data_IF_583758734804
#
_entry.id   IF_583758734804
#
_cell.length_a   1.000
_cell.length_b   1.000
_cell.length_c   1.000
_cell.angle_alpha   90.00
_cell.angle_beta   90.00
_cell.angle_gamma   90.00
#
_symmetry.space_group_name_H-M   'P 1'
#
loop_
_entity.id
_entity.type
_entity.pdbx_description
1 polymer ?
#
# COMPACT_ATOMS: atom_id res chain seq x y z
N UNK A 1 -27.80 -1.27 -10.52
CA UNK A 1 -26.81 -0.72 -10.55
C UNK A 1 -26.92 0.51 -9.01
N UNK A 2 -25.73 -0.33 -8.57
CA UNK A 2 -25.59 0.89 -7.27
C UNK A 2 -25.04 2.55 -7.61
N UNK A 3 -26.19 3.12 -7.30
CA UNK A 3 -25.61 4.83 -7.39
C UNK A 3 -24.29 5.48 -7.12
N UNK A 4 -23.82 5.82 -8.23
CA UNK A 4 -22.46 6.24 -7.99
C UNK A 4 -22.09 7.16 -6.66
N UNK A 5 -23.44 7.97 -6.82
CA UNK A 5 -22.87 9.00 -5.67
C UNK A 5 -23.40 8.50 -3.97
N UNK A 6 -24.30 7.78 -4.36
CA UNK A 6 -24.36 6.75 -2.80
C UNK A 6 -22.93 6.44 -2.29
N UNK A 7 -22.68 5.47 -3.13
CA UNK A 7 -21.06 4.58 -3.09
C UNK A 7 -20.48 5.85 -2.81
N UNK A 8 -19.78 6.95 -3.32
CA UNK A 8 -18.81 8.04 -2.90
C UNK A 8 -19.34 8.59 -1.71
N UNK A 9 -20.90 9.03 -1.13
CA UNK A 9 -20.90 9.45 0.07
C UNK A 9 -20.45 8.16 1.43
N UNK A 10 -20.80 7.17 1.26
CA UNK A 10 -20.75 6.39 2.53
C UNK A 10 -19.15 5.72 2.39
N UNK A 11 -18.36 6.02 1.03
CA UNK A 11 -16.82 6.05 1.22
C UNK A 11 -16.26 7.04 2.30
N UNK A 12 -16.70 8.21 2.33
CA UNK A 12 -16.74 9.25 2.56
C UNK A 12 -16.99 9.18 4.13
N UNK A 13 -18.27 8.41 4.81
CA UNK A 13 -18.37 8.31 5.77
C UNK A 13 -17.46 7.09 6.84
N UNK A 14 -17.27 6.32 5.91
CA UNK A 14 -16.38 5.08 6.24
C UNK A 14 -15.39 5.54 6.63
N UNK A 15 -14.20 6.82 5.62
CA UNK A 15 -13.12 6.97 5.96
C UNK A 15 -13.15 8.24 6.92
N UNK A 16 -13.84 8.89 7.48
CA UNK A 16 -13.74 9.93 8.52
C UNK A 16 -13.84 9.28 9.75
N UNK A 17 -14.69 8.34 9.73
CA UNK A 17 -14.93 7.51 11.01
C UNK A 17 -13.68 6.62 11.29
N UNK A 18 -12.77 5.48 10.17
CA UNK A 18 -12.47 5.05 10.19
C UNK A 18 -10.85 5.57 11.07
N UNK A 19 -10.78 6.97 10.15
CA UNK A 19 -9.51 7.83 10.05
C UNK A 19 -9.78 8.22 11.64
N UNK A 20 -10.73 8.76 11.90
CA UNK A 20 -10.48 8.83 13.34
C UNK A 20 -10.09 7.59 14.51
N UNK A 21 -10.63 6.52 14.43
CA UNK A 21 -10.21 4.85 15.10
C UNK A 21 -8.77 5.03 15.09
N UNK A 22 -8.18 4.66 13.60
CA UNK A 22 -6.89 4.82 13.23
C UNK A 22 -6.05 5.83 13.87
N UNK A 23 -6.46 7.04 14.01
CA UNK A 23 -5.71 8.13 14.67
C UNK A 23 -5.61 7.75 16.16
N UNK A 24 -6.83 7.05 16.72
CA UNK A 24 -6.56 7.13 18.49
C UNK A 24 -5.88 5.62 18.86
N UNK A 25 -5.78 5.01 17.73
CA UNK A 25 -5.01 3.63 17.92
C UNK A 25 -4.10 3.50 18.83
N UNK A 26 -4.03 2.94 20.20
CA UNK A 26 -2.57 2.64 20.27
C UNK A 26 -1.71 2.15 20.40
N UNK A 27 -0.36 2.48 21.02
CA UNK A 27 0.29 1.68 20.45
C UNK A 27 1.24 1.00 19.24
N UNK A 28 1.05 1.99 18.33
CA UNK A 28 0.82 1.99 16.73
C UNK A 28 2.61 1.34 16.31
N UNK A 29 2.78 1.30 17.16
CA UNK A 29 4.88 0.92 16.91
C UNK A 29 4.89 -0.78 16.77
N UNK A 30 4.42 -1.11 18.67
CA UNK A 30 4.42 -2.83 18.17
C UNK A 30 3.39 -3.31 17.19
N UNK A 31 2.28 -2.30 16.92
CA UNK A 31 1.02 -2.99 16.37
C UNK A 31 1.69 -3.43 15.01
N UNK A 32 2.37 -1.92 14.37
CA UNK A 32 3.15 -1.98 13.32
C UNK A 32 4.11 -3.38 12.74
N UNK A 33 4.71 -3.45 14.44
CA UNK A 33 6.06 -4.58 14.40
C UNK A 33 5.17 -6.20 13.99
N UNK A 34 4.43 -6.12 14.52
CA UNK A 34 3.75 -7.40 14.87
C UNK A 34 3.06 -7.64 13.41
N UNK A 35 2.52 -6.61 12.07
CA UNK A 35 2.12 -6.85 10.93
C UNK A 35 3.12 -7.07 10.12
N UNK A 36 4.28 -6.18 10.48
CA UNK A 36 5.31 -6.93 9.71
C UNK A 36 6.19 -7.87 9.76
N UNK A 37 5.94 -8.26 10.44
CA UNK A 37 6.66 -9.64 10.96
C UNK A 37 5.70 -10.91 10.43
N UNK A 38 4.29 -10.57 10.38
CA UNK A 38 3.41 -11.41 9.71
C UNK A 38 3.84 -11.64 8.11
N UNK A 39 4.33 -10.54 7.78
CA UNK A 39 4.28 -10.16 6.46
C UNK A 39 5.98 -10.73 5.77
N UNK A 40 6.49 -10.46 6.51
CA UNK A 40 7.84 -11.66 6.79
C UNK A 40 7.96 -13.20 6.63
N UNK A 41 6.71 -13.22 7.34
CA UNK A 41 6.60 -14.97 7.23
C UNK A 41 5.70 -15.33 6.17
N UNK A 42 4.91 -15.00 5.36
CA UNK A 42 4.13 -14.98 4.40
C UNK A 42 4.96 -15.84 2.92
N UNK A 43 4.70 -16.80 2.50
CA UNK A 43 5.31 -17.31 0.98
C UNK A 43 5.64 -16.52 0.11
N UNK A 44 4.54 -15.31 0.46
CA UNK A 44 4.73 -14.45 -0.85
C UNK A 44 5.90 -13.42 -1.00
N UNK A 45 5.81 -13.14 0.36
CA UNK A 45 7.11 -11.72 0.69
C UNK A 45 8.76 -12.69 0.42
N UNK A 46 8.37 -14.01 1.20
CA UNK A 46 9.70 -14.64 0.79
C UNK A 46 9.99 -14.74 -0.57
N UNK A 47 8.92 -15.13 -1.23
CA UNK A 47 9.41 -15.50 -3.03
C UNK A 47 9.51 -14.16 -3.64
N UNK A 48 9.58 -13.08 -3.32
CA UNK A 48 8.73 -12.04 -3.64
C UNK A 48 10.90 -11.48 -3.97
N UNK A 49 11.06 -10.74 -5.52
CA UNK A 49 12.48 -10.09 -5.39
C UNK A 49 12.36 -8.91 -4.93
N UNK A 50 11.51 -8.49 -5.82
CA UNK A 50 10.87 -6.67 -5.82
C UNK A 50 9.69 -6.57 -5.04
N UNK A 51 10.54 -6.29 -3.63
CA UNK A 51 8.83 -5.44 -3.14
C UNK A 51 8.49 -4.16 -2.81
N UNK A 52 7.22 -2.80 -3.36
CA UNK A 52 7.56 -1.83 -2.96
C UNK A 52 6.41 -1.54 -1.60
N UNK A 53 7.45 -0.89 -0.59
CA UNK A 53 6.60 -0.42 0.27
C UNK A 53 6.39 1.20 0.38
N UNK A 54 5.23 1.98 0.71
CA UNK A 54 4.43 2.61 1.25
C UNK A 54 6.02 3.66 2.12
N UNK A 55 5.92 4.88 2.23
CA UNK A 55 6.84 5.43 3.03
C UNK A 55 5.13 6.32 3.95
N UNK A 56 5.37 5.58 5.48
CA UNK A 56 4.57 6.11 5.98
C UNK A 56 4.27 7.19 6.84
N UNK A 57 2.77 7.58 6.92
CA UNK A 57 2.52 9.48 7.37
C UNK A 57 1.79 8.99 8.40
N UNK A 58 1.73 10.16 9.35
CA UNK A 58 0.60 10.45 10.10
C UNK A 58 0.18 8.91 10.93
N UNK A 59 -0.81 8.29 11.04
CA UNK A 59 -1.09 7.15 11.81
C UNK A 59 -1.40 5.73 10.94
N UNK A 60 -0.67 5.69 9.33
CA UNK A 60 -0.76 4.57 9.48
C UNK A 60 0.49 3.42 9.60
N UNK A 61 0.46 2.57 9.10
CA UNK A 61 0.92 1.48 9.52
C UNK A 61 2.68 1.40 9.48
N UNK A 62 3.68 1.27 10.30
CA UNK A 62 5.19 2.11 10.52
C UNK A 62 5.65 0.95 9.24
N UNK A 63 5.77 0.87 7.99
CA UNK A 63 6.47 0.45 6.77
C UNK A 63 7.96 0.92 6.72
N UNK A 64 8.45 1.96 6.93
CA UNK A 64 9.69 2.69 6.93
C UNK A 64 10.88 1.71 7.52
N UNK A 65 10.86 1.51 9.17
CA UNK A 65 11.27 0.75 9.78
C UNK A 65 11.43 -0.53 9.73
N UNK A 66 11.24 -1.23 8.45
CA UNK A 66 11.27 -2.42 8.02
C UNK A 66 12.43 -2.25 6.83
N UNK A 67 12.15 -1.22 6.26
CA UNK A 67 12.90 -1.15 5.07
C UNK A 67 14.82 -1.87 4.93
N UNK A 68 15.50 -1.33 6.23
CA UNK A 68 16.70 -1.80 6.30
C UNK A 68 16.35 -3.43 6.14
N UNK A 69 15.42 -3.71 6.88
CA UNK A 69 15.45 -5.38 7.09
C UNK A 69 14.96 -6.06 5.69
N UNK A 70 14.09 -5.41 4.68
CA UNK A 70 14.14 -6.09 3.52
C UNK A 70 15.08 -6.30 2.53
N UNK A 71 16.15 -4.99 2.48
CA UNK A 71 17.32 -4.77 2.04
C UNK A 71 18.52 -5.58 2.48
N UNK A 72 18.64 -5.91 4.03
CA UNK A 72 19.39 -7.17 4.42
C UNK A 72 19.31 -8.49 4.26
N UNK A 73 17.86 -8.31 3.79
CA UNK A 73 17.17 -10.15 3.16
C UNK A 73 17.01 -10.28 1.60
N UNK A 74 18.24 -8.77 1.12
CA UNK A 74 18.38 -9.19 -0.61
C UNK A 74 17.31 -8.56 -0.84
N UNK A 75 16.19 -8.19 -0.42
CA UNK A 75 15.05 -7.57 -1.72
C UNK A 75 15.33 -6.49 -2.46
N UNK A 76 15.21 -6.23 -3.27
CA UNK A 76 15.02 -5.05 -4.52
C UNK A 76 13.75 -4.15 -3.76
N UNK A 77 14.04 -2.97 -2.63
CA UNK A 77 13.00 -2.25 -2.28
C UNK A 77 12.31 -1.17 -3.12
N UNK A 78 11.26 -1.03 -3.13
CA UNK A 78 10.87 -0.02 -4.46
C UNK A 78 10.14 1.05 -3.88
N UNK A 79 9.62 2.57 -3.90
CA UNK A 79 8.99 2.94 -2.78
C UNK A 79 8.55 4.22 -3.94
N UNK A 80 6.95 4.46 -3.63
CA UNK A 80 6.66 5.73 -4.37
C UNK A 80 6.69 7.01 -4.27
N UNK A 81 6.55 7.58 -5.32
CA UNK A 81 6.86 8.94 -5.25
C UNK A 81 5.81 10.06 -6.18
N UNK A 82 5.17 11.08 -5.88
CA UNK A 82 4.18 11.56 -6.80
C UNK A 82 4.90 12.33 -7.84
N UNK A 83 4.39 12.06 -8.97
CA UNK A 83 5.11 12.47 -10.45
C UNK A 83 3.52 12.47 -10.84
N UNK A 84 4.07 13.02 -13.02
CA UNK A 84 2.84 13.29 -13.18
C UNK A 84 3.40 12.03 -14.74
N UNK A 85 2.18 11.80 -15.51
CA UNK A 85 2.76 10.91 -16.77
C UNK A 85 2.99 11.89 -17.83
N UNK A 86 2.95 11.19 -19.37
CA UNK A 86 3.07 12.26 -19.95
C UNK A 86 1.77 12.91 -20.45
N UNK A 87 0.59 12.52 -20.36
CA UNK A 87 -0.74 13.20 -20.23
C UNK A 87 -0.53 14.54 -19.20
N UNK A 88 0.40 14.29 -18.41
CA UNK A 88 0.53 15.30 -17.24
C UNK A 88 -0.71 15.26 -15.68
N UNK A 89 -1.17 13.90 -16.02
CA UNK A 89 -2.05 13.16 -15.29
C UNK A 89 -0.94 13.07 -13.98
N UNK A 90 -1.27 13.59 -12.65
CA UNK A 90 -0.43 13.04 -10.83
C UNK A 90 -0.35 11.44 -11.09
N UNK A 91 0.64 10.34 -10.86
CA UNK A 91 0.42 9.31 -9.95
C UNK A 91 1.37 9.08 -9.85
N UNK A 92 1.54 8.02 -9.31
CA UNK A 92 2.99 7.17 -8.85
C UNK A 92 4.29 7.04 -9.62
N UNK A 93 5.00 7.45 -9.62
CA UNK A 93 6.18 6.80 -10.18
C UNK A 93 6.98 5.84 -9.11
N UNK A 94 7.89 4.83 -9.17
CA UNK A 94 8.43 4.05 -8.50
C UNK A 94 9.75 4.68 -8.57
N UNK A 95 10.72 4.12 -7.52
CA UNK A 95 12.23 4.75 -7.42
C UNK A 95 12.79 3.53 -6.73
N UNK A 96 13.80 2.74 -7.31
CA UNK A 96 14.30 1.32 -6.27
C UNK A 96 15.31 2.63 -5.10
N UNK A 97 14.90 2.08 -4.11
CA UNK A 97 15.62 2.50 -2.68
C UNK A 97 16.92 1.80 -2.21
N UNK A 98 18.18 2.29 -2.01
CA UNK A 98 18.87 1.55 -1.80
C UNK A 98 19.69 1.59 -0.25
N UNK A 99 19.42 2.74 -0.05
CA UNK A 99 19.38 3.60 1.46
C UNK A 99 18.48 4.75 1.77
N UNK A 100 17.92 4.43 3.28
CA UNK A 100 16.98 5.29 3.80
C UNK A 100 17.46 7.16 3.37
N UNK A 101 18.88 6.72 3.25
CA UNK A 101 19.75 8.73 3.06
C UNK A 101 18.92 9.00 2.25
N UNK A 102 19.21 8.13 0.64
CA UNK A 102 18.03 9.06 -0.52
C UNK A 102 16.97 9.32 -0.37
N UNK A 103 16.63 9.61 0.58
CA UNK A 103 14.95 10.20 0.64
C UNK A 103 15.31 11.39 1.47
N UNK A 104 14.64 12.18 1.15
CA UNK A 104 14.19 13.42 1.81
C UNK A 104 12.58 13.96 1.97
N UNK A 105 12.11 14.82 2.80
CA UNK A 105 11.05 15.82 3.06
C UNK A 105 10.48 16.19 1.63
N UNK A 106 9.65 15.66 1.19
CA UNK A 106 9.06 16.04 0.02
C UNK A 106 7.11 16.76 0.32
N UNK A 107 6.27 17.02 -0.73
CA UNK A 107 5.71 17.92 -0.14
C UNK A 107 4.55 16.80 1.03
N UNK A 108 4.30 17.67 2.08
CA UNK A 108 3.05 17.68 2.82
C UNK A 108 3.94 16.91 4.08
N UNK A 109 5.55 16.90 3.83
CA UNK A 109 6.29 16.51 4.79
C UNK A 109 6.03 14.71 4.46
N UNK A 110 6.01 14.32 3.67
CA UNK A 110 6.52 12.80 3.59
C UNK A 110 7.64 12.63 3.32
N UNK A 111 8.22 11.39 3.22
CA UNK A 111 9.70 11.08 2.96
C UNK A 111 9.19 10.76 0.99
N UNK A 112 10.00 11.62 0.58
CA UNK A 112 10.39 11.11 -1.12
C UNK A 112 11.29 10.95 -1.81
N UNK A 113 12.25 10.26 -2.31
CA UNK A 113 13.00 9.97 -3.14
C UNK A 113 13.66 11.52 -3.36
N UNK A 114 15.07 11.82 -2.90
CA UNK A 114 15.45 12.81 -3.58
C UNK A 114 15.81 13.46 -5.08
N UNK A 115 15.28 14.32 -5.19
CA UNK A 115 14.83 15.12 -6.46
C UNK A 115 16.33 14.69 -7.66
N UNK A 116 17.13 14.89 -6.99
CA UNK A 116 18.03 14.70 -8.20
C UNK A 116 18.60 13.11 -8.26
N UNK A 117 18.10 12.16 -7.45
CA UNK A 117 17.73 10.93 -8.31
C UNK A 117 17.16 10.34 -8.86
N UNK A 118 15.69 10.99 -8.42
CA UNK A 118 14.53 10.60 -9.45
C UNK A 118 15.00 10.37 -10.97
N UNK A 119 16.02 11.30 -11.62
CA UNK A 119 15.58 10.80 -13.17
C UNK A 119 16.95 10.40 -13.28
N UNK A 120 17.17 9.53 -12.15
CA UNK A 120 18.56 8.49 -12.47
C UNK A 120 17.56 7.08 -13.35
N UNK A 121 18.08 6.64 -14.75
CA UNK A 121 17.53 5.38 -15.02
C UNK A 121 17.85 4.15 -14.09
N UNK A 122 18.86 3.85 -13.46
CA UNK A 122 19.04 2.85 -13.09
C UNK A 122 18.45 2.73 -11.88
N UNK A 123 17.42 4.00 -11.22
CA UNK A 123 16.37 4.28 -9.94
C UNK A 123 15.60 4.32 -10.29
N UNK A 124 15.19 4.44 -11.09
CA UNK A 124 13.13 4.06 -12.18
C UNK A 124 13.44 2.66 -12.06
N UNK A 125 11.61 2.53 -11.78
CA UNK A 125 11.05 1.25 -11.36
C UNK A 125 9.94 1.05 -12.13
N UNK A 126 9.73 0.02 -12.76
CA UNK A 126 8.22 -0.05 -13.80
C UNK A 126 7.42 -1.01 -12.58
N UNK A 127 6.49 -1.09 -12.60
CA UNK A 127 5.14 -1.69 -11.43
C UNK A 127 5.25 -3.19 -11.88
N UNK A 128 5.48 -3.44 -13.52
CA UNK A 128 5.18 -4.86 -14.08
C UNK A 128 6.49 -5.71 -13.57
N UNK A 129 7.20 -4.82 -12.53
CA UNK A 129 8.88 -5.61 -12.08
C UNK A 129 8.25 -5.71 -11.13
N UNK A 130 7.49 -5.37 -10.09
CA UNK A 130 7.11 -5.85 -8.62
C UNK A 130 6.58 -6.67 -8.62
N UNK A 131 6.84 -7.59 -7.60
CA UNK A 131 6.58 -8.87 -6.81
C UNK A 131 5.23 -9.02 -5.79
N UNK A 132 5.25 -7.95 -5.31
CA UNK A 132 4.42 -7.58 -4.27
C UNK A 132 4.52 -5.92 -3.79
N UNK A 133 3.30 -5.64 -3.50
CA UNK A 133 2.87 -4.32 -3.04
C UNK A 133 2.85 -4.11 -1.86
N UNK A 134 3.13 -3.63 -0.56
CA UNK A 134 2.37 -3.31 0.29
C UNK A 134 1.63 -1.76 0.27
N UNK A 135 0.53 -2.59 0.14
CA UNK A 135 -1.21 -1.08 0.01
C UNK A 135 -1.26 -0.55 1.48
N UNK A 136 -0.73 1.36 1.70
CA UNK A 136 -2.07 1.75 2.17
C UNK A 136 -3.20 1.57 2.48
N UNK A 137 -3.45 2.25 2.97
CA UNK A 137 -5.88 2.25 3.29
C UNK A 137 -5.93 2.73 4.36
N UNK A 138 -7.09 3.94 4.52
CA UNK A 138 -8.16 4.02 5.36
C UNK A 138 -8.64 2.74 6.20
N UNK A 139 -9.69 2.41 5.36
CA UNK A 139 -10.46 0.88 5.29
C UNK A 139 -9.91 -0.09 4.41
N UNK A 140 -10.36 -1.35 5.14
CA UNK A 140 -9.97 -2.50 4.45
C UNK A 140 -11.30 -3.24 5.21
N UNK A 141 -11.76 -4.35 4.23
CA UNK A 141 -12.62 -5.34 4.98
C UNK A 141 -11.85 -6.98 4.46
N UNK A 142 -12.66 -7.80 5.12
CA UNK A 142 -11.91 -8.96 4.96
C UNK A 142 -12.04 -9.46 4.01
N UNK A 143 -12.19 -9.38 2.67
CA UNK A 143 -12.89 -9.64 1.33
C UNK A 143 -11.74 -9.26 0.71
N UNK A 144 -10.67 -8.45 0.98
CA UNK A 144 -9.56 -7.11 0.35
C UNK A 144 -10.12 -5.77 -0.15
N UNK A 145 -11.60 -5.69 0.03
CA UNK A 145 -12.11 -4.34 -0.01
C UNK A 145 -11.05 -3.66 0.55
N UNK A 146 -10.73 -2.23 0.16
CA UNK A 146 -10.25 -1.38 0.56
C UNK A 146 -10.85 0.53 0.36
N UNK A 147 -10.42 0.92 1.02
CA UNK A 147 -10.79 2.80 0.89
C UNK A 147 -9.37 3.45 1.19
N UNK A 148 -8.52 4.38 0.08
CA UNK A 148 -7.75 5.28 0.13
C UNK A 148 -8.05 6.42 1.02
N UNK A 149 -6.83 7.15 0.67
CA UNK A 149 -7.49 9.23 1.05
C UNK A 149 -8.14 9.64 0.02
N UNK A 150 -8.89 9.27 -0.79
CA UNK A 150 -9.47 10.04 -2.03
C UNK A 150 -9.00 10.28 -3.12
N UNK A 151 -7.65 10.16 -3.38
CA UNK A 151 -6.75 10.64 -5.27
C UNK A 151 -6.48 9.64 -5.75
N UNK A 152 -7.18 8.43 -5.31
CA UNK A 152 -6.71 7.74 -6.67
C UNK A 152 -5.27 6.65 -6.94
N UNK A 153 -4.68 7.25 -6.31
CA UNK A 153 -2.78 6.80 -6.91
C UNK A 153 -2.84 5.86 -6.27
N UNK A 154 -3.14 4.77 -5.81
CA UNK A 154 -2.78 3.43 -5.62
C UNK A 154 -3.80 2.92 -6.59
N UNK A 155 -4.91 3.20 -6.90
CA UNK A 155 -5.91 2.28 -7.54
C UNK A 155 -5.51 2.46 -9.20
N UNK A 156 -5.08 3.71 -9.55
CA UNK A 156 -4.24 3.59 -10.96
C UNK A 156 -2.88 2.62 -10.84
N UNK A 157 -2.22 2.85 -9.72
CA UNK A 157 -0.98 2.07 -9.91
C UNK A 157 -1.17 0.12 -9.88
N UNK A 158 -1.86 0.06 -8.62
CA UNK A 158 -2.22 -1.02 -9.14
C UNK A 158 -3.37 -2.51 -9.97
N UNK A 159 -3.70 -1.29 -10.92
CA UNK A 159 -3.96 -1.54 -12.05
C UNK A 159 -3.19 -2.10 -13.13
N UNK A 160 -2.16 -1.11 -13.13
CA UNK A 160 -1.02 -1.59 -14.03
C UNK A 160 -0.02 -2.73 -12.90
N UNK A 161 -0.21 -3.04 -11.94
CA UNK A 161 0.76 -4.51 -11.77
C UNK A 161 0.28 -5.90 -12.63
N UNK A 162 1.00 -6.33 -12.48
CA UNK A 162 0.79 -8.12 -13.20
C UNK A 162 -0.15 -8.50 -12.50
N UNK A 163 -0.50 -9.97 -13.37
CA UNK A 163 -1.80 -10.27 -12.16
C UNK A 163 -1.34 -11.48 -11.35
N UNK A 164 -0.10 -11.88 -11.13
CA UNK A 164 1.05 -12.67 -10.47
C UNK A 164 1.59 -11.67 -9.75
N UNK A 165 1.48 -10.32 -9.41
CA UNK A 165 1.94 -9.27 -8.40
C UNK A 165 0.98 -9.99 -7.24
N UNK A 166 1.75 -9.86 -5.84
CA UNK A 166 1.00 -9.69 -4.44
C UNK A 166 0.95 -8.15 -4.20
N UNK A 167 -1.10 -8.24 -3.74
CA UNK A 167 -1.37 -7.30 -3.31
C UNK A 167 -1.33 -7.02 -2.12
N UNK A 168 -0.66 -6.81 -1.34
CA UNK A 168 -0.90 -7.05 0.50
C UNK A 168 -1.09 -5.30 1.30
N UNK A 169 -2.78 -5.18 1.75
CA UNK A 169 -2.93 -4.17 2.07
C UNK A 169 -2.71 -4.30 3.68
N UNK A 170 -1.91 -3.47 4.40
CA UNK A 170 -1.69 -3.62 5.52
C UNK A 170 -2.59 -2.34 6.46
N UNK A 171 -3.34 -2.69 7.63
CA UNK A 171 -4.01 -2.58 8.26
C UNK A 171 -4.02 -2.38 9.77
N UNK A 172 -4.18 -1.98 10.69
CA UNK A 172 -4.76 -2.57 12.09
C UNK A 172 -6.12 -2.69 12.17
N UNK A 173 -6.43 -3.59 13.29
CA UNK A 173 -7.33 -4.40 13.01
C UNK A 173 -8.79 -3.50 13.06
N UNK A 174 -8.41 -2.17 14.00
CA UNK A 174 -9.86 -1.26 13.78
C UNK A 174 -9.97 -0.53 12.57
N UNK A 175 -9.43 -0.80 11.49
CA UNK A 175 -9.32 -0.37 10.43
C UNK A 175 -10.65 -1.45 9.43
N UNK A 176 -10.76 -2.37 9.99
CA UNK A 176 -11.12 -3.75 9.24
C UNK A 176 -12.99 -3.75 9.42
N UNK A 177 -13.52 -3.25 8.48
CA UNK A 177 -15.09 -3.58 8.49
C UNK A 177 -15.81 -4.97 7.66
N UNK A 178 -16.91 -4.82 8.19
CA UNK A 178 -17.67 -5.88 7.24
C UNK A 178 -17.34 -6.13 6.08
N UNK A 179 -17.67 -4.83 5.33
CA UNK A 179 -17.90 -4.77 4.31
C UNK A 179 -17.56 -3.45 3.16
N UNK A 180 -16.97 -3.50 2.81
CA UNK A 180 -16.27 -1.72 1.98
C UNK A 180 -17.04 -2.18 0.16
N UNK A 181 -17.51 -0.55 0.46
CA UNK A 181 -18.55 -0.35 -1.03
C UNK A 181 -17.39 -0.17 -2.22
N UNK A 182 -16.76 -1.18 -2.95
CA UNK A 182 -16.37 -1.61 -4.00
C UNK A 182 -16.61 -0.68 -5.94
N UNK A 183 -16.08 -0.28 -6.00
CA UNK A 183 -16.84 -0.32 -7.53
C UNK A 183 -15.81 -0.57 -8.63
N UNK A 184 -15.96 -0.40 -9.90
CA UNK A 184 -15.52 -1.11 -11.05
C UNK A 184 -14.10 -0.67 -10.79
N UNK A 185 -13.43 0.87 -10.65
CA UNK A 185 -12.37 1.15 -10.88
C UNK A 185 -11.46 0.87 -9.31
N UNK A 186 -11.96 0.26 -8.41
CA UNK A 186 -11.20 -0.47 -7.10
C UNK A 186 -10.75 -1.29 -7.38
N UNK A 187 -9.70 -2.22 -7.13
CA UNK A 187 -8.88 -3.25 -6.95
C UNK A 187 -8.95 -3.84 -5.54
N UNK A 188 -9.35 -4.83 -5.63
CA UNK A 188 -9.29 -5.89 -4.34
C UNK A 188 -8.04 -6.49 -3.80
N UNK A 189 -7.57 -6.28 -2.85
CA UNK A 189 -6.05 -7.14 -2.09
C UNK A 189 -6.38 -8.62 -2.55
N UNK A 190 -5.09 -9.23 -2.65
CA UNK A 190 -4.98 -10.60 -2.51
C UNK A 190 -4.83 -11.05 -0.76
N UNK A 191 -4.37 -10.57 -0.30
CA UNK A 191 -4.41 -10.42 1.52
C UNK A 191 -4.46 -9.02 2.09
N UNK A 192 -4.78 -9.61 3.50
CA UNK A 192 -4.90 -8.05 4.08
C UNK A 192 -4.43 -8.34 5.65
N UNK A 193 -3.53 -7.43 6.02
CA UNK A 193 -2.54 -8.05 7.73
C UNK A 193 -2.61 -7.04 8.79
N UNK A 194 -3.16 -7.68 9.19
CA UNK A 194 -3.33 -6.86 10.54
C UNK A 194 -2.10 -7.40 12.01
N UNK A 195 -2.42 -6.81 13.17
CA UNK A 195 -1.68 -7.17 14.12
C UNK A 195 -2.35 -8.11 14.53
N UNK A 196 -3.62 -8.72 14.16
CA UNK A 196 -4.67 -9.60 14.64
C UNK A 196 -4.48 -11.04 13.57
N UNK A 197 -4.98 -10.71 12.70
CA UNK A 197 -5.19 -11.55 11.60
C UNK A 197 -4.19 -11.41 9.69
N UNK A 198 -4.56 -12.45 9.31
CA UNK A 198 -4.30 -12.36 7.89
C UNK A 198 -5.36 -12.67 7.46
N UNK A 199 -5.89 -11.69 6.76
CA UNK A 199 -7.21 -11.86 5.85
C UNK A 199 -7.11 -12.03 3.98
N UNK A 200 -7.72 -13.25 3.67
CA UNK A 200 -7.50 -13.95 1.98
C UNK A 200 -8.50 -13.22 1.85
N UNK A 201 -8.36 -12.07 0.32
CA UNK A 201 -8.93 -11.41 -0.14
C UNK A 201 -9.73 -11.92 -1.53
N UNK A 202 -10.50 -11.52 -2.09
CA UNK A 202 -11.54 -12.30 -2.97
C UNK A 202 -10.57 -12.33 -4.42
N UNK A 203 -9.42 -11.31 -4.20
CA UNK A 203 -8.29 -11.56 -6.00
C UNK A 203 -7.86 -12.57 -5.51
N UNK A 204 -7.09 -13.57 -4.43
CA UNK A 204 -6.68 -14.14 -4.28
C UNK A 204 -7.16 -15.02 -5.08
N UNK A 205 -8.71 -15.74 -4.06
CA UNK A 205 -9.49 -16.39 -4.76
C UNK A 205 -9.69 -16.95 -6.08
N UNK A 206 -9.59 -15.41 -6.72
CA UNK A 206 -9.62 -15.95 -8.39
C UNK A 206 -8.21 -16.35 -8.69
N UNK A 207 -7.14 -15.80 -8.46
CA UNK A 207 -5.85 -16.65 -8.74
C UNK A 207 -6.00 -18.45 -8.73
N UNK A 208 -6.42 -18.82 -7.74
CA UNK A 208 -6.44 -20.04 -7.50
C UNK A 208 -7.28 -20.88 -8.41
N UNK A 209 -7.96 -20.29 -9.48
CA UNK A 209 -8.82 -20.91 -10.55
C UNK A 209 -8.27 -20.93 -11.87
#
# INVERSE_FOLDING_TARGET
MADSAGVRTLKGELRNWISKARAAEPDKDGKSRAILERVLALPAFRDARAVQFYLDTGSEVRTRSFIPRALELGKKVVVPYCTRDERGEEVLGLFALEDLDELEPGAFRILEPKAALRERPAKQWDVRDVDLILVPGVVFDRRGGRIGHGWAYYDKLLRLARPDCWLVGLAYECQVVDEVPMGPQDVYMDLVVTEQNVYEGLRLATRRR
#
